data_IF_343391550781
#
_entry.id   IF_343391550781
#
_cell.length_a   1.000
_cell.length_b   1.000
_cell.length_c   1.000
_cell.angle_alpha   90.00
_cell.angle_beta   90.00
_cell.angle_gamma   90.00
#
_symmetry.space_group_name_H-M   'P 1'
#
loop_
_entity.id
_entity.type
_entity.pdbx_description
1 polymer ?
#
# COMPACT_ATOMS: atom_id res chain seq x y z
N UNK A 1 -7.92 14.08 30.65
CA UNK A 1 -7.21 14.61 29.54
C UNK A 1 -8.65 15.39 28.71
N UNK A 2 -8.42 16.88 28.50
CA UNK A 2 -9.61 17.50 28.06
C UNK A 2 -9.60 17.44 26.24
N UNK A 3 -10.84 16.62 26.07
CA UNK A 3 -10.95 16.15 24.47
C UNK A 3 -10.69 17.56 23.83
N UNK A 4 -9.30 17.81 23.09
CA UNK A 4 -9.17 18.74 22.54
C UNK A 4 -9.89 18.67 20.91
N UNK A 5 -10.17 17.74 20.49
CA UNK A 5 -10.48 17.22 19.00
C UNK A 5 -11.96 16.46 18.86
N UNK A 6 -12.55 17.05 18.04
CA UNK A 6 -14.01 16.42 17.74
C UNK A 6 -13.90 15.47 16.66
N UNK A 7 -14.83 14.73 16.85
CA UNK A 7 -15.14 13.74 15.82
C UNK A 7 -14.90 13.30 14.55
N UNK A 8 -15.28 14.94 13.89
CA UNK A 8 -15.08 15.51 12.29
C UNK A 8 -13.67 15.95 12.42
N UNK A 9 -12.52 16.58 13.25
CA UNK A 9 -11.65 16.60 13.04
C UNK A 9 -10.68 15.31 13.17
N UNK A 10 -10.91 14.62 14.27
CA UNK A 10 -10.19 13.41 14.20
C UNK A 10 -10.74 12.15 12.43
N UNK A 11 -11.57 12.32 11.92
CA UNK A 11 -11.96 11.45 10.88
C UNK A 11 -11.03 11.99 9.38
N UNK A 12 -11.25 13.32 9.57
CA UNK A 12 -10.11 14.14 8.84
C UNK A 12 -8.84 14.33 8.64
N UNK A 13 -8.17 13.89 10.11
CA UNK A 13 -7.07 13.73 10.60
C UNK A 13 -6.55 12.16 10.02
N UNK A 14 -7.31 11.51 9.97
CA UNK A 14 -7.49 9.69 9.77
C UNK A 14 -7.51 9.43 8.41
N UNK A 15 -7.97 10.13 7.49
CA UNK A 15 -8.37 10.21 6.35
C UNK A 15 -7.22 10.95 5.29
N UNK A 16 -6.37 12.00 5.87
CA UNK A 16 -5.73 12.71 5.73
C UNK A 16 -4.52 11.70 6.09
N UNK A 17 -4.11 11.02 6.80
CA UNK A 17 -3.44 9.91 7.03
C UNK A 17 -3.12 8.95 6.24
N UNK A 18 -4.35 8.52 5.59
CA UNK A 18 -4.08 7.56 4.75
C UNK A 18 -4.22 7.29 3.49
N UNK A 19 -4.46 8.86 3.05
CA UNK A 19 -4.54 9.77 1.24
C UNK A 19 -2.84 9.48 1.20
N UNK A 20 -2.02 8.64 0.85
CA UNK A 20 -0.22 8.71 0.13
C UNK A 20 -0.79 8.42 -1.01
N UNK A 21 0.64 7.78 -1.60
CA UNK A 21 1.41 7.25 -2.56
C UNK A 21 0.13 6.11 -3.41
N UNK A 22 -0.38 5.32 -3.03
CA UNK A 22 -1.43 4.29 -2.93
C UNK A 22 -2.24 4.47 -3.77
N UNK A 23 -2.86 5.69 -3.79
CA UNK A 23 -4.44 6.01 -4.41
C UNK A 23 -3.69 6.75 -5.54
N UNK A 24 -2.86 7.58 -5.31
CA UNK A 24 -2.26 8.62 -6.77
C UNK A 24 -1.24 7.87 -7.78
N UNK A 25 -0.62 6.96 -7.45
CA UNK A 25 0.42 6.20 -7.70
C UNK A 25 0.18 5.24 -8.37
N UNK A 26 -0.06 3.78 -7.15
CA UNK A 26 -0.29 2.92 -7.58
C UNK A 26 -1.61 2.27 -7.94
N UNK A 27 -2.41 2.83 -8.09
CA UNK A 27 -3.84 2.82 -8.70
C UNK A 27 -3.88 3.00 -10.43
N UNK A 28 -2.99 3.62 -10.53
CA UNK A 28 -3.13 4.20 -12.20
C UNK A 28 -2.21 2.98 -12.63
N UNK A 29 -1.15 2.48 -12.42
CA UNK A 29 0.00 1.86 -12.74
C UNK A 29 -0.86 0.28 -12.43
N UNK A 30 -1.49 0.17 -11.29
CA UNK A 30 -2.00 -1.41 -11.14
C UNK A 30 -3.09 -1.20 -12.57
N UNK A 31 -4.37 -0.46 -12.71
CA UNK A 31 -5.31 -0.39 -13.61
C UNK A 31 -4.57 -0.87 -14.83
N UNK A 32 -4.06 -0.05 -15.29
CA UNK A 32 -3.65 0.06 -16.43
C UNK A 32 -2.91 -1.16 -16.43
N UNK A 33 -1.48 -1.59 -16.18
CA UNK A 33 -1.16 -2.60 -16.00
C UNK A 33 0.80 -2.26 -17.03
N UNK A 34 1.34 -2.92 -17.52
CA UNK A 34 2.21 -2.87 -18.49
C UNK A 34 1.84 -3.94 -19.77
N UNK A 35 2.14 -3.31 -21.24
CA UNK A 35 1.58 -3.82 -22.48
C UNK A 35 2.20 -5.45 -22.03
N UNK A 36 1.18 -6.18 -22.60
CA UNK A 36 1.70 -7.61 -22.57
C UNK A 36 1.91 -8.12 -24.05
N UNK A 37 3.41 -8.43 -24.30
CA UNK A 37 3.58 -9.02 -25.81
C UNK A 37 3.46 -10.92 -25.41
N UNK A 38 2.29 -11.38 -26.56
CA UNK A 38 3.12 -12.76 -26.31
C UNK A 38 3.54 -13.40 -27.39
N UNK A 39 4.81 -13.77 -27.02
CA UNK A 39 5.73 -14.51 -28.08
C UNK A 39 5.00 -16.29 -28.33
N UNK A 40 5.24 -16.57 -29.13
CA UNK A 40 4.29 -17.79 -29.59
C UNK A 40 4.39 -18.96 -28.67
N UNK A 41 3.63 -19.31 -27.79
CA UNK A 41 3.77 -20.87 -26.61
C UNK A 41 3.99 -21.80 -27.51
N UNK A 42 4.33 -22.06 -28.51
CA UNK A 42 4.57 -22.94 -29.23
C UNK A 42 6.07 -23.49 -28.72
N UNK A 43 6.57 -22.26 -28.64
CA UNK A 43 8.30 -22.64 -29.02
C UNK A 43 9.15 -22.79 -27.58
N UNK A 44 8.30 -22.69 -26.30
CA UNK A 44 8.99 -23.00 -24.92
C UNK A 44 8.39 -24.43 -24.60
N UNK A 45 9.84 -25.01 -24.15
CA UNK A 45 9.78 -26.26 -23.28
C UNK A 45 8.78 -26.40 -22.54
N UNK A 46 8.19 -27.29 -21.90
CA UNK A 46 6.99 -27.54 -20.67
C UNK A 46 8.11 -27.03 -19.58
N UNK A 47 9.27 -27.69 -19.60
CA UNK A 47 10.00 -27.67 -18.08
C UNK A 47 10.27 -26.05 -18.09
N UNK A 48 10.72 -25.65 -19.46
CA UNK A 48 10.93 -23.91 -19.03
C UNK A 48 9.89 -23.45 -18.40
N UNK A 49 8.86 -23.53 -19.02
CA UNK A 49 7.30 -22.62 -18.20
C UNK A 49 7.25 -23.45 -16.76
N UNK A 50 7.36 -24.38 -16.26
CA UNK A 50 7.53 -25.18 -14.95
C UNK A 50 8.17 -24.10 -13.88
N UNK A 51 9.48 -24.34 -14.36
CA UNK A 51 10.84 -23.52 -13.44
C UNK A 51 10.78 -22.24 -13.77
N UNK A 52 10.27 -21.77 -14.85
CA UNK A 52 10.65 -20.32 -14.76
C UNK A 52 8.91 -19.39 -14.75
N UNK A 53 8.48 -20.03 -15.30
CA UNK A 53 7.09 -19.15 -15.11
C UNK A 53 6.78 -18.41 -15.88
N UNK A 54 5.87 -17.35 -16.39
CA UNK A 54 5.37 -16.84 -17.35
C UNK A 54 7.06 -16.23 -17.99
N UNK A 55 8.27 -15.49 -17.52
CA UNK A 55 9.16 -15.10 -18.18
C UNK A 55 9.72 -16.42 -18.95
N UNK A 56 9.36 -17.52 -19.15
CA UNK A 56 10.06 -18.92 -20.10
C UNK A 56 9.27 -18.86 -21.19
N UNK A 57 8.01 -18.03 -20.91
CA UNK A 57 6.82 -17.90 -22.16
C UNK A 57 7.48 -16.82 -23.60
N UNK A 58 8.74 -15.89 -22.66
CA UNK A 58 8.64 -14.52 -23.19
C UNK A 58 7.73 -13.55 -22.80
N UNK A 59 6.67 -13.66 -21.67
CA UNK A 59 5.88 -12.47 -21.55
C UNK A 59 6.23 -11.95 -21.01
N UNK A 60 6.46 -10.73 -21.62
CA UNK A 60 7.01 -9.38 -20.94
C UNK A 60 5.32 -8.67 -20.90
N UNK A 61 5.86 -7.79 -19.50
CA UNK A 61 4.75 -7.13 -19.08
C UNK A 61 3.53 -7.69 -18.19
N UNK A 62 3.25 -6.73 -17.44
CA UNK A 62 2.46 -7.37 -16.45
C UNK A 62 0.54 -6.86 -16.85
N UNK A 63 -0.04 -7.93 -17.00
CA UNK A 63 -1.75 -7.27 -17.03
C UNK A 63 -2.13 -6.31 -16.07
N UNK A 64 -2.94 -5.30 -16.72
CA UNK A 64 -3.15 -4.46 -15.31
C UNK A 64 -4.90 -5.11 -14.55
N UNK A 65 -5.06 -4.90 -14.02
CA UNK A 65 -6.12 -5.56 -13.20
C UNK A 65 -7.31 -4.47 -13.84
N UNK A 66 -7.35 -3.20 -14.63
CA UNK A 66 -8.77 -2.83 -14.98
C UNK A 66 -9.49 -2.24 -14.14
N UNK A 67 -11.01 -2.25 -14.46
CA UNK A 67 -12.16 -2.31 -14.02
C UNK A 67 -12.16 -3.06 -12.41
N UNK A 68 -11.30 -4.20 -12.37
CA UNK A 68 -11.12 -5.35 -11.27
C UNK A 68 -10.53 -4.67 -9.72
N UNK A 69 -9.85 -3.73 -10.29
CA UNK A 69 -9.00 -2.93 -9.29
C UNK A 69 -10.04 -2.20 -8.28
N UNK A 70 -11.06 -1.97 -8.78
CA UNK A 70 -12.29 -1.13 -7.86
C UNK A 70 -12.96 -2.26 -6.91
N UNK A 71 -13.40 -3.36 -7.27
CA UNK A 71 -13.51 -4.79 -6.46
C UNK A 71 -12.39 -4.69 -5.38
N UNK A 72 -11.23 -5.05 -5.26
CA UNK A 72 -10.00 -4.98 -4.88
C UNK A 72 -10.28 -4.51 -3.43
N UNK A 73 -10.10 -2.60 -3.72
CA UNK A 73 -10.42 -1.86 -2.82
C UNK A 73 -11.59 -1.82 -1.80
N UNK A 74 -12.75 -2.67 -2.56
CA UNK A 74 -14.01 -2.70 -1.91
C UNK A 74 -13.80 -3.71 -0.94
N UNK A 75 -13.00 -4.94 -1.58
CA UNK A 75 -13.06 -6.13 -0.42
C UNK A 75 -11.84 -5.69 1.06
N UNK A 76 -10.54 -4.30 0.16
CA UNK A 76 -9.96 -4.17 1.65
C UNK A 76 -10.23 -3.09 2.28
N UNK A 77 -11.39 -2.63 1.85
CA UNK A 77 -12.75 -1.26 2.99
C UNK A 77 -13.79 -2.01 3.71
N UNK A 78 -13.19 -3.39 3.11
CA UNK A 78 -14.63 -4.21 4.19
C UNK A 78 -13.78 -4.29 5.66
N UNK A 79 -12.33 -5.02 4.90
CA UNK A 79 -11.39 -6.10 5.89
C UNK A 79 -10.75 -5.04 7.08
N UNK A 80 -10.66 -3.68 6.02
CA UNK A 80 -10.00 -2.42 7.00
C UNK A 80 -11.00 -1.73 7.76
N UNK A 81 -12.79 -2.11 7.15
CA UNK A 81 -13.85 -1.62 8.32
C UNK A 81 -13.55 -2.38 9.64
N UNK A 82 -13.41 -3.56 9.75
CA UNK A 82 -13.43 -4.84 10.74
C UNK A 82 -12.45 -4.72 11.69
N UNK A 83 -11.10 -4.29 10.61
CA UNK A 83 -10.22 -3.81 11.59
C UNK A 83 -10.19 -2.90 12.29
N UNK A 84 -10.91 -1.90 11.94
CA UNK A 84 -11.20 -0.51 12.81
C UNK A 84 -11.93 -0.55 13.60
N UNK A 85 -13.13 -1.33 13.70
CA UNK A 85 -13.74 -1.64 14.82
C UNK A 85 -12.80 -2.39 15.97
N UNK A 86 -12.59 -3.40 15.59
CA UNK A 86 -11.19 -3.90 16.78
C UNK A 86 -10.28 -2.91 17.52
N UNK A 87 -9.97 -1.93 16.70
CA UNK A 87 -9.06 -1.09 16.86
C UNK A 87 -9.67 -0.17 18.12
N UNK A 88 -11.08 0.17 17.76
CA UNK A 88 -11.83 1.03 18.27
C UNK A 88 -12.29 0.71 19.56
N UNK A 89 -12.49 -0.92 20.06
CA UNK A 89 -12.45 -1.56 20.64
C UNK A 89 -11.23 -1.25 22.15
N UNK A 90 -10.38 -1.59 21.06
CA UNK A 90 -9.04 -1.48 22.39
C UNK A 90 -8.65 -0.44 22.69
N UNK A 91 -8.98 0.60 22.02
CA UNK A 91 -8.93 2.00 22.34
C UNK A 91 -9.69 2.77 23.35
N UNK A 92 -10.33 1.82 23.20
CA UNK A 92 -11.55 2.31 24.51
C UNK A 92 -10.88 1.22 26.03
N UNK A 93 -10.33 0.40 26.20
CA UNK A 93 -9.87 -0.32 26.84
C UNK A 93 -8.57 0.14 27.43
N UNK A 94 -7.08 0.71 26.01
CA UNK A 94 -6.39 1.13 26.64
C UNK A 94 -5.90 2.82 26.09
N UNK A 95 -6.34 4.17 26.51
CA UNK A 95 -6.51 4.71 26.02
C UNK A 95 -5.28 5.26 26.34
N UNK A 96 -4.18 4.88 25.69
CA UNK A 96 -2.83 5.02 25.13
C UNK A 96 -2.32 5.09 24.00
N UNK A 97 -1.77 6.41 23.61
CA UNK A 97 -1.37 6.57 22.23
C UNK A 97 0.38 5.68 21.68
N UNK A 98 0.38 4.49 21.02
CA UNK A 98 1.42 4.02 20.78
C UNK A 98 1.28 2.73 19.63
N UNK A 99 -0.17 2.91 18.95
CA UNK A 99 -0.74 2.07 17.84
C UNK A 99 -0.91 0.77 18.29
N UNK A 100 0.02 0.06 17.27
CA UNK A 100 -0.17 -1.76 17.38
C UNK A 100 0.80 -1.83 18.25
N UNK A 101 1.82 -1.43 18.65
CA UNK A 101 2.81 -1.75 19.54
C UNK A 101 2.07 -1.68 21.03
N UNK A 102 1.54 -0.93 21.07
CA UNK A 102 0.81 -0.77 22.77
C UNK A 102 -0.41 -1.99 22.86
N UNK A 103 -1.18 -2.18 22.09
CA UNK A 103 -2.32 -2.96 22.23
C UNK A 103 -1.24 -4.47 21.90
N UNK A 104 -0.15 -4.61 21.68
CA UNK A 104 -0.17 -6.03 21.05
C UNK A 104 1.27 -6.52 22.69
N UNK A 105 1.50 -5.35 23.10
CA UNK A 105 2.33 -5.11 24.41
C UNK A 105 1.51 -5.62 25.51
N UNK A 106 0.43 -5.52 25.30
CA UNK A 106 -0.73 -5.61 26.86
C UNK A 106 -1.93 -6.66 26.98
N UNK A 107 -1.33 -7.09 25.15
CA UNK A 107 -2.61 -8.76 24.92
C UNK A 107 -1.70 -9.54 24.52
N UNK A 108 -0.60 -9.70 24.02
CA UNK A 108 0.47 -10.94 23.75
C UNK A 108 1.78 -10.84 24.44
N UNK A 109 2.10 -9.73 24.79
CA UNK A 109 3.77 -9.76 25.69
C UNK A 109 4.50 -9.25 24.65
N UNK A 110 5.71 -8.80 25.51
CA UNK A 110 7.11 -7.82 25.19
C UNK A 110 7.35 -8.29 23.38
N UNK A 111 7.73 -9.84 23.75
CA UNK A 111 8.26 -10.19 22.39
C UNK A 111 7.46 -10.42 21.42
N UNK A 112 6.60 -10.03 21.76
CA UNK A 112 5.57 -9.99 19.78
C UNK A 112 5.53 -9.06 19.57
N UNK A 113 5.08 -8.14 20.59
CA UNK A 113 5.20 -6.36 20.55
C UNK A 113 6.52 -5.62 19.93
N UNK A 114 7.74 -6.31 20.92
CA UNK A 114 9.13 -5.81 19.75
C UNK A 114 9.10 -6.22 18.53
N UNK A 115 8.35 -7.38 18.13
CA UNK A 115 8.34 -7.64 16.67
C UNK A 115 7.47 -7.05 15.96
N UNK A 116 6.33 -6.38 16.09
CA UNK A 116 5.33 -5.18 15.80
C UNK A 116 5.94 -3.82 15.87
N UNK A 117 6.81 -3.43 16.65
CA UNK A 117 7.92 -2.44 16.46
C UNK A 117 8.64 -2.19 15.62
N UNK A 118 9.49 -3.24 15.32
CA UNK A 118 10.39 -3.32 14.25
C UNK A 118 9.44 -3.39 12.81
N UNK A 119 8.65 -3.90 12.76
CA UNK A 119 7.14 -3.99 11.40
C UNK A 119 7.26 -2.48 11.40
N UNK A 120 6.21 -2.10 12.19
CA UNK A 120 6.39 -0.66 12.25
C UNK A 120 7.13 0.49 11.99
N UNK A 121 8.16 0.41 11.90
CA UNK A 121 9.44 0.81 12.11
C UNK A 121 9.72 1.06 10.49
N UNK A 122 9.71 -0.06 9.87
CA UNK A 122 9.96 -0.56 8.69
C UNK A 122 8.76 -0.28 7.72
N UNK A 123 7.87 0.04 7.97
CA UNK A 123 6.54 0.17 7.29
C UNK A 123 6.75 1.58 7.23
N UNK A 124 6.61 2.37 7.87
CA UNK A 124 7.19 3.93 7.72
C UNK A 124 8.31 4.54 7.06
N UNK A 125 9.51 3.84 7.16
CA UNK A 125 10.55 3.76 6.40
C UNK A 125 10.12 3.62 4.76
N UNK A 126 9.46 2.65 4.74
CA UNK A 126 9.39 2.17 3.27
C UNK A 126 8.33 2.81 2.13
N UNK A 127 7.29 3.08 3.40
CA UNK A 127 6.09 4.32 2.87
C UNK A 127 6.86 5.57 2.52
N UNK A 128 7.46 6.44 3.63
CA UNK A 128 8.53 7.38 3.16
C UNK A 128 8.98 7.23 2.08
N UNK A 129 9.60 6.53 1.54
CA UNK A 129 10.54 6.16 0.33
C UNK A 129 9.49 5.85 -1.06
N UNK A 130 8.54 5.10 -0.80
CA UNK A 130 7.57 5.11 -1.49
C UNK A 130 6.91 6.53 -2.50
N UNK A 131 6.52 7.23 -1.05
CA UNK A 131 5.86 8.60 -1.50
C UNK A 131 6.78 9.63 -1.85
N UNK A 132 7.96 9.11 -1.27
CA UNK A 132 9.17 10.63 -2.11
C UNK A 132 9.47 10.56 -3.85
N UNK A 133 9.76 8.81 -4.03
CA UNK A 133 9.40 8.21 -5.34
C UNK A 133 8.50 8.93 -6.25
N UNK A 134 7.36 8.43 -5.98
CA UNK A 134 6.04 9.13 -6.63
C UNK A 134 5.83 10.61 -6.68
N UNK A 135 6.26 11.03 -5.55
CA UNK A 135 6.43 12.67 -5.49
C UNK A 135 7.47 13.18 -6.49
N UNK A 136 8.78 12.79 -6.27
CA UNK A 136 10.01 12.80 -7.77
C UNK A 136 9.30 12.90 -9.10
N UNK A 137 8.23 11.90 -9.34
CA UNK A 137 7.66 11.25 -10.85
C UNK A 137 7.03 12.18 -11.15
N UNK A 138 5.55 12.74 -10.47
CA UNK A 138 4.97 13.95 -10.59
C UNK A 138 5.38 15.33 -10.82
N UNK A 139 6.56 15.88 -9.71
CA UNK A 139 7.69 17.07 -10.15
C UNK A 139 8.27 17.12 -11.37
N UNK A 140 8.68 15.72 -11.36
CA UNK A 140 9.54 15.85 -13.24
C UNK A 140 8.24 15.64 -14.33
N UNK A 141 7.54 15.01 -14.07
CA UNK A 141 6.23 15.03 -15.25
C UNK A 141 5.69 16.65 -15.29
N UNK A 142 5.25 17.30 -14.53
CA UNK A 142 5.15 18.83 -13.99
C UNK A 142 6.38 19.07 -14.97
N UNK A 143 7.50 19.35 -14.53
CA UNK A 143 8.39 20.30 -15.23
C UNK A 143 8.36 19.95 -16.50
N UNK A 144 8.43 18.74 -16.84
CA UNK A 144 8.38 18.43 -18.59
C UNK A 144 7.09 19.18 -19.36
N UNK A 145 6.32 19.44 -18.70
CA UNK A 145 4.83 20.20 -19.46
C UNK A 145 5.36 21.59 -19.48
N UNK A 146 6.43 22.03 -18.59
CA UNK A 146 6.87 23.31 -18.66
C UNK A 146 8.40 23.84 -20.00
N UNK A 147 8.47 21.89 -20.35
CA UNK A 147 10.68 22.27 -20.87
C UNK A 147 11.11 22.05 -20.09
N UNK A 148 11.48 22.12 -18.50
CA UNK A 148 12.28 22.00 -17.87
C UNK A 148 12.34 20.11 -17.49
N UNK A 149 14.21 19.69 -17.45
CA UNK A 149 14.17 18.63 -17.25
C UNK A 149 15.12 18.50 -16.18
N UNK A 150 15.29 17.91 -14.95
CA UNK A 150 16.29 17.86 -13.84
C UNK A 150 16.65 16.64 -14.24
N UNK A 151 17.72 16.40 -14.21
CA UNK A 151 18.51 14.89 -14.46
C UNK A 151 18.14 14.24 -13.63
#
# INVERSE_FOLDING_TARGET
MKKSLGWVSLTALGVGAIIGSGIFVLSGTAAAGEQVEFPSILKAPLLQVLLYGRHALGVTGRPGAGPAIALSFLIVAVICGLAGLCYAELASMIPIAGSAYTYTYATLGELIAWVIGWDLILEYAVSNMAVAVGFSAYINSLLASFGLRIP
#
